data_IF_452376777281
#
_entry.id   IF_452376777281
#
_cell.length_a   1.000
_cell.length_b   1.000
_cell.length_c   1.000
_cell.angle_alpha   90.00
_cell.angle_beta   90.00
_cell.angle_gamma   90.00
#
_symmetry.space_group_name_H-M   'P 1'
#
loop_
_entity.id
_entity.type
_entity.pdbx_description
1 polymer ?
#
# COMPACT_ATOMS: atom_id res chain seq x y z
N UNK A 1 23.76 25.42 31.51
CA UNK A 1 22.56 24.49 30.77
C UNK A 1 22.09 25.40 30.07
N UNK A 2 22.07 25.06 28.71
CA UNK A 2 21.19 25.87 27.99
C UNK A 2 20.17 25.29 27.70
N UNK A 3 18.75 25.29 27.98
CA UNK A 3 17.82 24.54 27.27
C UNK A 3 17.69 24.54 25.72
N UNK A 4 17.71 23.90 25.08
CA UNK A 4 17.30 23.87 23.42
C UNK A 4 15.93 24.05 23.78
N UNK A 5 15.10 25.04 23.71
CA UNK A 5 13.54 25.23 23.03
C UNK A 5 13.65 24.72 21.69
N UNK A 6 13.12 23.11 21.13
CA UNK A 6 12.83 22.89 20.48
C UNK A 6 11.17 23.28 19.40
N UNK A 7 11.47 24.18 19.06
CA UNK A 7 9.99 24.45 18.53
C UNK A 7 9.71 23.91 17.25
N UNK A 8 8.91 22.27 18.39
CA UNK A 8 8.35 21.12 17.46
C UNK A 8 6.90 21.97 16.87
N UNK A 9 7.42 22.55 15.74
CA UNK A 9 5.91 22.98 15.06
C UNK A 9 5.22 21.40 14.41
N UNK A 10 4.46 20.84 15.29
CA UNK A 10 3.92 20.02 15.27
C UNK A 10 2.90 20.58 14.20
N UNK A 11 3.08 20.52 13.07
CA UNK A 11 2.35 20.27 11.75
C UNK A 11 1.63 19.04 11.82
N UNK A 12 0.33 19.47 13.06
CA UNK A 12 -0.52 17.80 12.50
C UNK A 12 -0.94 18.08 11.33
N UNK A 13 -1.14 16.92 10.21
CA UNK A 13 -1.40 16.56 8.96
C UNK A 13 -3.07 17.12 8.90
N UNK A 14 -3.33 17.91 8.18
CA UNK A 14 -5.06 18.50 8.19
C UNK A 14 -5.47 16.93 8.21
N UNK A 15 -6.66 16.86 7.94
CA UNK A 15 -7.28 15.26 7.99
C UNK A 15 -7.62 15.42 6.68
N UNK A 16 -7.68 16.95 5.71
CA UNK A 16 -7.69 16.73 3.93
C UNK A 16 -6.68 16.43 3.74
N UNK A 17 -5.08 16.59 4.18
CA UNK A 17 -4.03 16.15 3.19
C UNK A 17 -3.98 14.20 3.45
N UNK A 18 -4.69 13.89 4.25
CA UNK A 18 -4.78 12.36 4.24
C UNK A 18 -5.52 12.09 3.20
N UNK A 19 -6.67 12.52 3.20
CA UNK A 19 -7.71 12.27 1.68
C UNK A 19 -7.17 12.53 0.86
N UNK A 20 -6.43 13.77 0.73
CA UNK A 20 -5.85 14.28 -0.91
C UNK A 20 -4.45 12.85 -1.00
N UNK A 21 -3.80 12.73 0.10
CA UNK A 21 -3.26 11.39 0.00
C UNK A 21 -3.63 10.60 -0.45
N UNK A 22 -4.64 10.08 0.00
CA UNK A 22 -5.27 8.65 -1.10
C UNK A 22 -5.93 9.04 -2.82
N UNK A 23 -6.47 9.99 -2.33
CA UNK A 23 -6.54 10.42 -3.90
C UNK A 23 -5.29 10.71 -5.36
N UNK A 24 -4.68 11.25 -3.94
CA UNK A 24 -2.88 11.35 -5.21
C UNK A 24 -2.34 9.75 -5.21
N UNK A 25 -2.74 8.91 -4.52
CA UNK A 25 -2.17 7.94 -5.19
C UNK A 25 -2.89 7.09 -5.55
N UNK A 26 -4.28 6.87 -5.92
CA UNK A 26 -5.03 6.84 -7.01
C UNK A 26 -4.44 7.34 -8.14
N UNK A 27 -4.19 8.27 -8.13
CA UNK A 27 -3.79 9.08 -9.55
C UNK A 27 -2.68 8.57 -10.20
N UNK A 28 -1.48 8.35 -9.01
CA UNK A 28 -0.25 7.61 -9.41
C UNK A 28 -0.38 6.03 -9.87
N UNK A 29 -1.14 5.86 -9.44
CA UNK A 29 -1.76 4.50 -9.70
C UNK A 29 -1.92 3.81 -11.19
N UNK A 30 -2.98 5.22 -11.35
CA UNK A 30 -3.81 5.37 -13.14
C UNK A 30 -2.35 6.21 -13.88
N UNK A 31 -1.37 6.60 -13.34
CA UNK A 31 -0.76 6.66 -14.04
C UNK A 31 0.17 5.92 -14.39
N UNK A 32 0.75 4.86 -13.58
CA UNK A 32 1.80 3.47 -14.37
C UNK A 32 0.52 2.51 -14.82
N UNK A 33 -0.69 2.83 -14.80
CA UNK A 33 -1.58 1.79 -15.73
C UNK A 33 -1.73 2.16 -17.14
N UNK A 34 -1.74 3.25 -17.29
CA UNK A 34 -2.12 4.36 -18.65
C UNK A 34 -0.23 4.01 -19.29
N UNK A 35 0.70 4.44 -18.24
CA UNK A 35 2.31 4.84 -19.03
C UNK A 35 2.55 3.12 -19.76
N UNK A 36 2.89 3.10 -21.07
CA UNK A 36 3.33 2.75 -22.00
C UNK A 36 4.61 2.06 -21.79
N UNK A 37 5.31 2.27 -21.09
CA UNK A 37 7.23 1.57 -20.83
C UNK A 37 6.27 0.77 -19.68
N UNK A 38 5.72 0.77 -18.70
CA UNK A 38 5.56 -0.36 -17.84
C UNK A 38 4.83 -1.54 -18.31
N UNK A 39 5.45 -2.90 -18.42
CA UNK A 39 4.98 -3.89 -19.23
C UNK A 39 3.92 -4.65 -18.43
N UNK A 40 3.22 -4.89 -19.76
CA UNK A 40 1.88 -5.22 -19.34
C UNK A 40 1.71 -6.38 -18.16
N UNK A 41 2.49 -7.44 -18.22
CA UNK A 41 2.40 -8.32 -16.95
C UNK A 41 2.51 -7.59 -15.51
N UNK A 42 3.67 -7.02 -15.57
CA UNK A 42 3.92 -6.16 -14.38
C UNK A 42 2.31 -5.82 -14.25
N UNK A 43 1.57 -4.71 -14.26
CA UNK A 43 0.41 -4.29 -14.37
C UNK A 43 -0.48 -5.87 -13.85
N UNK A 44 -0.71 -6.65 -15.04
CA UNK A 44 -1.71 -7.86 -14.86
C UNK A 44 -0.89 -8.46 -13.03
N UNK A 45 0.28 -8.69 -12.53
CA UNK A 45 0.60 -9.30 -11.29
C UNK A 45 -0.03 -7.61 -10.41
N UNK A 46 0.27 -6.56 -10.44
CA UNK A 46 -0.04 -5.88 -9.61
C UNK A 46 -2.02 -5.51 -9.18
N UNK A 47 -2.69 -5.76 -10.36
CA UNK A 47 -4.34 -5.95 -10.55
C UNK A 47 -4.64 -7.34 -9.76
N UNK A 48 -3.84 -8.30 -10.57
CA UNK A 48 -4.25 -9.98 -9.78
C UNK A 48 -3.91 -9.93 -8.20
N UNK A 49 -3.12 -9.41 -7.67
CA UNK A 49 -2.76 -9.31 -6.48
C UNK A 49 -3.70 -8.52 -5.56
N UNK A 50 -3.99 -6.99 -5.90
CA UNK A 50 -4.93 -6.51 -5.71
C UNK A 50 -6.46 -6.64 -5.67
N UNK A 51 -6.71 -8.04 -6.93
CA UNK A 51 -8.31 -8.06 -6.72
C UNK A 51 -7.97 -9.83 -5.76
N UNK A 52 -6.72 -10.18 -5.57
CA UNK A 52 -6.73 -11.73 -4.77
C UNK A 52 -6.35 -11.24 -3.02
N UNK A 53 -6.17 -10.34 -3.04
CA UNK A 53 -6.04 -9.50 -1.24
C UNK A 53 -7.72 -9.20 -1.26
N UNK A 54 -8.26 -8.14 -2.30
CA UNK A 54 -9.93 -8.24 -2.35
C UNK A 54 -10.70 -9.95 -2.34
N UNK A 55 -10.42 -10.51 -2.54
CA UNK A 55 -11.07 -11.84 -2.21
C UNK A 55 -10.58 -12.63 -0.77
N UNK A 56 -9.68 -12.45 -1.06
CA UNK A 56 -9.01 -12.60 0.79
C UNK A 56 -9.85 -11.87 1.51
N UNK A 57 -10.08 -11.04 1.75
CA UNK A 57 -10.49 -9.74 2.65
C UNK A 57 -12.23 -9.89 2.55
N UNK A 58 -12.80 -9.66 1.11
CA UNK A 58 -14.06 -10.06 1.55
C UNK A 58 -14.96 -11.26 1.43
N UNK A 59 -14.03 -12.63 0.76
CA UNK A 59 -14.38 -13.70 1.18
C UNK A 59 -13.24 -14.93 2.11
N UNK A 60 -13.20 -14.52 3.53
CA UNK A 60 -12.41 -15.53 3.98
C UNK A 60 -12.85 -16.71 3.98
N UNK A 61 -13.84 -17.18 3.66
CA UNK A 61 -14.38 -18.85 3.97
C UNK A 61 -13.92 -19.41 2.90
N UNK A 62 -13.60 -19.04 1.37
CA UNK A 62 -13.34 -19.74 0.40
C UNK A 62 -11.75 -20.23 0.84
N UNK A 63 -10.97 -19.38 1.61
CA UNK A 63 -9.50 -20.09 2.92
C UNK A 63 -9.97 -21.17 3.55
N UNK A 64 -8.85 -22.50 2.77
CA UNK A 64 -8.91 -23.25 4.01
C UNK A 64 -7.93 -22.58 5.44
N UNK A 65 -8.52 -23.03 6.65
CA UNK A 65 -8.06 -22.41 8.03
C UNK A 65 -6.44 -23.00 8.01
N UNK A 66 -5.61 -23.72 6.91
CA UNK A 66 -4.30 -24.51 6.41
C UNK A 66 -4.02 -22.75 6.07
N UNK A 67 -3.96 -22.59 4.99
CA UNK A 67 -3.74 -21.65 4.14
C UNK A 67 -3.25 -20.16 5.22
N UNK A 68 -4.75 -19.84 5.19
CA UNK A 68 -4.76 -18.75 6.16
C UNK A 68 -3.44 -18.08 7.58
N UNK A 69 -3.71 -19.86 8.33
CA UNK A 69 -2.83 -20.23 9.21
C UNK A 69 -1.28 -19.89 8.74
N UNK A 70 -0.81 -20.40 7.74
CA UNK A 70 0.49 -20.11 7.02
C UNK A 70 0.88 -19.10 6.44
N UNK A 71 -0.08 -18.50 5.72
CA UNK A 71 0.00 -16.72 5.05
C UNK A 71 0.22 -15.69 5.85
N UNK A 72 -0.97 -15.77 7.01
CA UNK A 72 -1.16 -14.81 7.82
C UNK A 72 0.45 -14.69 9.24
N UNK A 73 0.73 -15.33 9.20
CA UNK A 73 2.14 -15.18 10.05
C UNK A 73 3.10 -14.58 9.36
N UNK A 74 3.29 -14.57 7.97
CA UNK A 74 4.62 -14.25 6.97
C UNK A 74 3.95 -12.85 6.54
N UNK A 75 2.78 -12.79 6.51
CA UNK A 75 2.42 -11.19 6.20
C UNK A 75 2.91 -10.43 7.49
N UNK A 76 1.87 -10.57 8.54
CA UNK A 76 2.01 -10.17 10.08
C UNK A 76 3.20 -10.19 10.17
N UNK A 77 4.55 -10.68 10.12
CA UNK A 77 6.03 -10.22 10.40
C UNK A 77 5.85 -8.97 9.20
N UNK A 78 6.08 -8.89 7.68
CA UNK A 78 6.25 -8.11 6.90
C UNK A 78 6.07 -6.85 6.85
N UNK A 79 4.46 -6.97 7.29
CA UNK A 79 4.01 -5.71 7.81
C UNK A 79 3.60 -5.00 9.24
N UNK A 80 4.28 -5.72 9.92
CA UNK A 80 4.64 -5.42 11.29
C UNK A 80 2.98 -4.65 11.92
N UNK A 81 2.35 -5.72 11.75
CA UNK A 81 0.48 -5.80 12.31
C UNK A 81 0.37 -6.79 12.71
N UNK A 82 0.37 -7.04 14.53
CA UNK A 82 -0.41 -8.10 14.77
C UNK A 82 -1.28 -8.50 13.71
N UNK A 83 -1.92 -9.50 13.41
CA UNK A 83 -3.13 -10.06 12.32
C UNK A 83 -4.21 -10.75 13.20
N UNK A 84 -4.15 -11.16 14.34
CA UNK A 84 -4.74 -12.00 15.58
C UNK A 84 -6.02 -12.03 15.16
N UNK A 85 -6.28 -10.85 14.41
CA UNK A 85 -8.67 -10.65 14.54
C UNK A 85 -8.32 -11.15 13.00
N UNK A 86 -7.37 -11.58 11.61
CA UNK A 86 -7.46 -11.60 10.62
C UNK A 86 -7.13 -11.12 9.95
N UNK A 87 -7.09 -11.21 8.28
CA UNK A 87 -6.94 -9.75 7.09
C UNK A 87 -8.01 -8.85 6.77
N UNK A 88 -7.96 -7.57 7.48
CA UNK A 88 -8.76 -6.17 7.49
C UNK A 88 -8.23 -5.30 6.84
N UNK A 89 -8.37 -4.33 6.62
CA UNK A 89 -8.77 -3.30 5.49
C UNK A 89 -7.20 -2.22 6.12
N UNK A 90 -6.87 -2.23 7.30
CA UNK A 90 -5.29 -1.58 7.58
C UNK A 90 -4.28 -2.88 7.03
N UNK A 91 -4.30 -3.69 7.29
CA UNK A 91 -4.11 -5.02 6.85
C UNK A 91 -3.43 -4.90 5.02
N UNK A 92 -4.59 -5.03 4.40
CA UNK A 92 -5.05 -4.74 3.07
C UNK A 92 -4.43 -3.43 2.42
N UNK A 93 -4.64 -1.95 3.02
CA UNK A 93 -3.75 -1.29 2.81
C UNK A 93 -2.22 -1.47 2.89
N UNK A 94 -1.54 -2.15 4.13
CA UNK A 94 -0.04 -1.76 3.98
C UNK A 94 0.40 -2.99 3.04
N UNK A 95 -0.08 -3.82 2.78
CA UNK A 95 0.29 -5.07 1.71
C UNK A 95 -0.05 -4.43 0.48
N UNK A 96 -0.99 -4.09 0.08
CA UNK A 96 -1.39 -3.03 -1.56
C UNK A 96 -0.21 -2.03 -1.59
N UNK A 97 0.17 -1.11 -0.79
CA UNK A 97 1.42 -0.40 -0.67
C UNK A 97 2.72 -1.28 -1.09
N UNK A 98 2.73 -2.15 -0.53
CA UNK A 98 3.98 -2.90 -0.75
C UNK A 98 3.65 -3.44 -2.53
N UNK A 99 2.80 -3.98 -3.35
CA UNK A 99 3.05 -3.98 -4.48
C UNK A 99 3.36 -2.91 -5.20
N UNK A 100 3.26 -1.88 -4.81
CA UNK A 100 4.29 -0.82 -6.12
C UNK A 100 5.17 -1.16 -5.85
N UNK A 101 6.16 -2.42 -5.51
CA UNK A 101 7.38 -2.75 -6.22
C UNK A 101 7.41 -4.02 -7.39
N UNK A 102 6.03 -3.92 -8.10
CA UNK A 102 6.08 -4.70 -9.33
C UNK A 102 6.04 -3.66 -10.28
N UNK A 103 5.68 -2.04 -10.34
CA UNK A 103 6.60 -1.50 -11.33
C UNK A 103 7.78 -1.03 -10.86
N UNK A 104 8.62 -0.82 -12.04
CA UNK A 104 10.00 -0.33 -12.37
C UNK A 104 9.81 1.21 -11.33
N UNK A 105 10.87 1.17 -10.62
CA UNK A 105 11.39 2.15 -9.67
C UNK A 105 11.60 3.25 -10.29
N UNK A 106 12.09 3.09 -11.49
CA UNK A 106 12.61 4.60 -11.80
C UNK A 106 11.34 5.18 -12.23
N UNK A 107 10.24 4.55 -12.84
CA UNK A 107 9.27 5.43 -13.56
C UNK A 107 8.33 5.13 -12.42
N UNK A 108 8.14 4.86 -11.11
CA UNK A 108 7.43 5.43 -10.35
C UNK A 108 7.84 6.54 -9.59
N UNK A 109 9.14 6.77 -9.45
CA UNK A 109 9.66 8.07 -8.96
C UNK A 109 9.77 9.17 -9.66
N UNK A 110 9.57 8.92 -10.82
CA UNK A 110 9.27 9.76 -12.29
C UNK A 110 7.60 10.58 -12.21
N UNK A 111 6.78 9.63 -11.89
CA UNK A 111 5.27 9.83 -11.63
C UNK A 111 5.00 10.49 -10.45
N UNK A 112 5.34 9.85 -9.19
CA UNK A 112 5.34 9.98 -8.08
C UNK A 112 6.09 11.80 -7.83
N UNK A 113 6.91 12.07 -8.48
CA UNK A 113 7.68 13.33 -8.02
C UNK A 113 6.84 14.29 -8.94
N UNK A 114 6.16 13.73 -10.43
CA UNK A 114 4.85 14.68 -10.98
C UNK A 114 4.17 15.02 -10.17
N UNK A 115 3.22 14.09 -9.31
CA UNK A 115 2.36 14.29 -8.82
C UNK A 115 2.28 14.69 -7.24
N UNK A 116 3.56 14.35 -6.46
CA UNK A 116 3.72 14.64 -5.01
C UNK A 116 4.73 15.98 -4.99
N UNK A 117 5.66 16.18 -5.56
CA UNK A 117 6.48 17.31 -5.63
C UNK A 117 5.81 18.30 -6.07
#
# INVERSE_FOLDING_TARGET
MQAQTYSAQRTQPSRWEIFLHVGKTFKLISAMMFDGRVALWRKLFFVGSIVGLLVLLFFPDLFSETVLSTVFPIIGTLAGVPLDAGFDWVAFALVALNLFRFFPAELLAEHYKRIFG
#
